data_IF_334031640546
#
_entry.id   IF_334031640546
#
_cell.length_a   1.000
_cell.length_b   1.000
_cell.length_c   1.000
_cell.angle_alpha   90.00
_cell.angle_beta   90.00
_cell.angle_gamma   90.00
#
_symmetry.space_group_name_H-M   'P 1'
#
loop_
_entity.id
_entity.type
_entity.pdbx_description
1 polymer ?
#
# COMPACT_ATOMS: atom_id res chain seq x y z
N UNK A 1 11.75 -12.49 -5.16
CA UNK A 1 11.14 -11.42 -5.99
C UNK A 1 11.23 -10.00 -5.57
N UNK A 2 11.92 -9.36 -6.35
CA UNK A 2 12.26 -7.75 -5.98
C UNK A 2 11.27 -7.04 -7.51
N UNK A 3 10.39 -6.01 -6.95
CA UNK A 3 9.35 -5.78 -8.04
C UNK A 3 10.31 -4.13 -8.71
N UNK A 4 10.30 -3.66 -9.89
CA UNK A 4 10.89 -3.08 -10.39
C UNK A 4 10.60 -1.40 -11.05
N UNK A 5 9.00 -1.62 -10.93
CA UNK A 5 8.50 -0.78 -11.23
C UNK A 5 7.40 -0.19 -10.32
N UNK A 6 6.70 0.89 -10.21
CA UNK A 6 5.77 1.63 -9.43
C UNK A 6 4.77 2.68 -10.27
N UNK A 7 3.53 2.29 -10.25
CA UNK A 7 2.21 2.55 -10.35
C UNK A 7 1.37 3.03 -9.80
N UNK A 8 1.31 4.94 -9.97
CA UNK A 8 0.30 5.55 -8.46
C UNK A 8 -1.18 5.32 -9.00
N UNK A 9 -2.44 5.12 -8.62
CA UNK A 9 -3.55 5.54 -9.53
C UNK A 9 -3.83 6.70 -8.87
N UNK A 10 -4.70 7.60 -10.09
CA UNK A 10 -5.09 8.92 -9.32
C UNK A 10 -5.93 8.58 -8.41
N UNK A 11 -6.22 7.89 -8.15
CA UNK A 11 -6.96 7.75 -6.81
C UNK A 11 -6.56 7.96 -5.26
N UNK A 12 -5.58 7.24 -5.43
CA UNK A 12 -3.67 6.82 -4.63
C UNK A 12 -3.16 8.36 -4.27
N UNK A 13 -3.12 9.45 -5.39
CA UNK A 13 -2.39 10.25 -5.37
C UNK A 13 -3.31 11.16 -4.49
N UNK A 14 -4.43 11.21 -4.83
CA UNK A 14 -5.69 12.34 -4.36
C UNK A 14 -5.36 11.91 -2.41
N UNK A 15 -5.55 10.85 -2.26
CA UNK A 15 -5.96 9.91 -0.80
C UNK A 15 -4.35 10.39 -0.67
N UNK A 16 -3.34 10.16 -0.72
CA UNK A 16 -2.08 10.20 -0.24
C UNK A 16 -1.79 12.15 0.38
N UNK A 17 -2.36 12.82 -1.13
CA UNK A 17 -2.28 14.62 -1.10
C UNK A 17 -3.17 14.61 0.35
N UNK A 18 -4.46 14.23 0.31
CA UNK A 18 -5.21 14.60 1.63
C UNK A 18 -4.67 14.09 2.74
N UNK A 19 -4.02 13.17 3.23
CA UNK A 19 -3.45 12.60 3.88
C UNK A 19 -2.11 13.70 4.48
N UNK A 20 -1.30 13.83 3.70
CA UNK A 20 -0.27 14.66 3.78
C UNK A 20 -0.76 16.42 4.04
N UNK A 21 -1.89 16.76 3.67
CA UNK A 21 -2.53 17.66 4.73
C UNK A 21 -2.48 17.64 6.10
N UNK A 22 -3.03 16.38 6.38
CA UNK A 22 -3.30 16.33 7.95
C UNK A 22 -2.11 15.77 8.86
N UNK A 23 -1.33 16.35 8.19
CA UNK A 23 0.28 15.89 8.83
C UNK A 23 0.07 14.25 8.94
N UNK A 24 0.06 13.39 8.24
CA UNK A 24 0.73 11.92 7.96
C UNK A 24 1.92 12.19 7.60
N UNK A 25 2.86 11.31 8.38
CA UNK A 25 4.02 11.32 7.86
C UNK A 25 4.86 10.88 6.71
N UNK A 26 5.06 11.54 5.28
CA UNK A 26 5.44 10.81 4.17
C UNK A 26 6.62 10.13 4.57
N UNK A 27 7.58 9.59 5.10
CA UNK A 27 8.77 9.11 5.34
C UNK A 27 8.38 7.39 6.03
N UNK A 28 7.03 7.49 6.32
CA UNK A 28 6.35 6.17 6.83
C UNK A 28 5.66 5.30 5.22
N UNK A 29 5.13 6.17 4.93
CA UNK A 29 4.56 5.81 3.36
C UNK A 29 6.22 5.24 2.07
N UNK A 30 6.79 5.98 2.31
CA UNK A 30 8.04 5.74 1.52
C UNK A 30 8.64 4.62 2.19
N UNK A 31 8.79 4.38 3.24
CA UNK A 31 9.42 3.03 4.29
C UNK A 31 8.22 1.56 4.00
N UNK A 32 7.04 2.00 3.60
CA UNK A 32 6.10 0.90 3.11
C UNK A 32 6.55 0.17 2.06
N UNK A 33 6.14 1.60 1.14
CA UNK A 33 6.60 1.63 -0.16
C UNK A 33 8.09 0.36 -0.76
N UNK A 34 9.27 1.02 -0.23
CA UNK A 34 10.42 0.43 -0.16
C UNK A 34 9.72 -1.03 -0.01
N UNK A 35 9.54 -1.40 1.16
CA UNK A 35 9.42 -3.09 1.56
C UNK A 35 8.38 -3.94 0.75
N UNK A 36 7.25 -2.79 0.61
CA UNK A 36 6.76 -3.19 -1.09
C UNK A 36 7.71 -3.96 -2.39
N UNK A 37 8.68 -2.87 -2.61
CA UNK A 37 8.99 -3.01 -3.43
C UNK A 37 10.16 -4.39 -3.48
N UNK A 38 10.97 -4.40 -2.02
CA UNK A 38 11.87 -5.36 -2.24
C UNK A 38 11.10 -6.70 -1.76
N UNK A 39 10.21 -6.65 -1.52
CA UNK A 39 8.77 -7.99 -1.17
C UNK A 39 9.98 -8.88 -0.27
N UNK A 40 9.88 -7.68 0.72
CA UNK A 40 10.63 -8.54 2.14
C UNK A 40 9.28 -8.97 2.98
N UNK A 41 9.15 -10.34 2.66
CA UNK A 41 7.90 -10.93 2.94
C UNK A 41 8.19 -11.49 4.63
N UNK A 42 8.72 -11.39 5.20
CA UNK A 42 9.15 -11.21 7.29
C UNK A 42 8.50 -10.02 7.76
N UNK A 43 9.10 -8.65 7.04
CA UNK A 43 8.72 -7.12 7.06
C UNK A 43 7.43 -7.24 7.11
N UNK A 44 6.92 -7.53 5.87
CA UNK A 44 5.56 -7.46 5.25
C UNK A 44 4.26 -7.81 6.27
N UNK A 45 4.87 -9.10 6.67
CA UNK A 45 4.05 -9.93 7.78
C UNK A 45 3.69 -9.50 9.03
N UNK A 46 4.99 -9.01 9.40
CA UNK A 46 5.21 -8.98 10.70
C UNK A 46 4.74 -7.80 11.31
N UNK A 47 5.85 -6.76 10.84
CA UNK A 47 5.52 -5.17 10.71
C UNK A 47 4.15 -4.53 10.11
N UNK A 48 3.93 -5.05 8.83
CA UNK A 48 2.83 -4.45 7.95
C UNK A 48 1.36 -5.18 7.79
N UNK A 49 1.47 -6.16 8.70
CA UNK A 49 0.64 -7.07 8.56
C UNK A 49 -0.39 -7.10 7.66
N UNK A 50 0.78 -7.49 6.02
CA UNK A 50 -0.03 -7.56 4.72
C UNK A 50 -0.73 -8.80 4.79
N UNK A 51 -1.88 -9.31 3.80
CA UNK A 51 -2.74 -10.09 3.67
C UNK A 51 -3.81 -9.48 2.71
N UNK A 52 -4.63 -10.81 2.03
CA UNK A 52 -5.18 -10.46 1.10
C UNK A 52 -6.68 -9.74 0.93
N UNK A 53 -7.35 -9.20 0.42
CA UNK A 53 -8.86 -9.12 0.44
C UNK A 53 -9.35 -9.66 -0.01
N UNK A 54 -9.93 -9.78 0.12
CA UNK A 54 -11.66 -10.62 -0.55
C UNK A 54 -12.87 -9.32 -0.76
N UNK A 55 -13.85 -9.94 -1.61
CA UNK A 55 -15.42 -9.40 -1.69
C UNK A 55 -14.73 -8.74 -2.76
N UNK A 56 -15.29 -7.67 -2.77
CA UNK A 56 -14.87 -6.45 -4.09
C UNK A 56 -13.60 -6.00 -4.37
N UNK A 57 -12.71 -6.46 -3.56
CA UNK A 57 -11.08 -6.12 -3.66
C UNK A 57 -10.64 -7.34 -3.47
N UNK A 58 -10.82 -8.37 -3.95
CA UNK A 58 -10.19 -9.68 -4.57
C UNK A 58 -9.28 -9.44 -5.51
N UNK A 59 -7.95 -10.15 -5.24
CA UNK A 59 -6.87 -9.70 -5.84
C UNK A 59 -6.34 -8.56 -5.79
N UNK A 60 -6.71 -7.84 -4.75
CA UNK A 60 -5.73 -6.33 -3.95
C UNK A 60 -5.30 -7.14 -2.63
N UNK A 61 -4.54 -6.69 -1.69
CA UNK A 61 -3.96 -6.72 -0.39
C UNK A 61 -3.42 -5.19 -0.17
N UNK A 62 -3.74 -5.43 1.39
CA UNK A 62 -3.47 -4.42 2.10
C UNK A 62 -2.60 -4.70 3.34
N UNK A 63 -1.63 -3.26 3.31
CA UNK A 63 -0.83 -3.15 4.39
C UNK A 63 -1.37 -1.94 5.18
N UNK A 64 -0.93 -2.50 6.68
CA UNK A 64 -0.93 -1.01 7.87
C UNK A 64 0.29 -0.71 7.82
N UNK A 65 0.02 0.68 7.79
CA UNK A 65 1.31 1.53 8.00
C UNK A 65 1.58 2.22 9.42
N UNK A 66 0.46 2.62 9.89
CA UNK A 66 0.70 2.90 11.28
C UNK A 66 -1.17 2.90 11.79
N UNK A 67 -1.40 2.26 12.95
CA UNK A 67 -2.61 2.56 13.46
C UNK A 67 -3.79 1.98 12.46
N UNK A 68 -4.91 3.19 11.77
CA UNK A 68 -5.73 2.82 11.38
C UNK A 68 -5.24 3.98 9.78
N UNK A 69 -3.94 3.65 9.90
CA UNK A 69 -3.67 4.21 8.29
C UNK A 69 -3.28 3.13 7.20
N UNK A 70 -4.16 2.18 6.06
CA UNK A 70 -3.98 1.10 5.59
C UNK A 70 -3.79 1.71 4.23
N UNK A 71 -3.17 1.08 3.18
CA UNK A 71 -2.49 0.79 1.62
C UNK A 71 -2.70 -0.35 1.00
N UNK A 72 -3.92 -0.09 0.39
CA UNK A 72 -4.24 -1.12 -0.68
C UNK A 72 -3.42 -0.91 -2.19
N UNK A 73 -2.89 -2.27 -1.96
CA UNK A 73 -2.31 -2.60 -3.55
C UNK A 73 -2.54 -3.85 -4.12
N UNK A 74 -2.21 -3.90 -5.42
CA UNK A 74 -1.76 -4.89 -5.66
C UNK A 74 -0.61 -5.01 -7.04
N UNK A 75 0.12 -6.27 -7.10
CA UNK A 75 1.39 -7.04 -7.76
C UNK A 75 0.75 -7.65 -8.99
N UNK A 76 1.34 -6.79 -9.93
CA UNK A 76 1.65 -7.31 -11.28
C UNK A 76 3.06 -8.23 -11.63
N UNK A 77 3.33 -9.60 -11.17
CA UNK A 77 4.05 -10.35 -11.34
C UNK A 77 4.88 -10.27 -12.71
N UNK A 78 4.17 -10.55 -13.54
CA UNK A 78 4.70 -10.58 -15.02
C UNK A 78 5.28 -9.28 -15.33
N UNK A 79 5.01 -8.14 -14.88
CA UNK A 79 6.10 -6.79 -15.37
C UNK A 79 6.93 -6.45 -13.87
N UNK A 80 6.60 -7.45 -12.62
CA UNK A 80 7.49 -7.05 -12.05
C UNK A 80 7.27 -5.30 -11.05
N UNK A 81 5.85 -5.18 -10.98
CA UNK A 81 5.00 -3.72 -11.25
C UNK A 81 4.28 -3.91 -9.78
N UNK A 82 4.56 -2.39 -8.98
CA UNK A 82 3.98 -2.71 -7.71
C UNK A 82 2.71 -1.32 -8.17
N UNK A 83 0.95 -1.72 -8.12
CA UNK A 83 0.45 -0.73 -8.11
C UNK A 83 -0.69 0.01 -7.00
N UNK A 84 0.12 1.10 -6.85
CA UNK A 84 -0.29 1.71 -5.19
C UNK A 84 -2.31 2.22 -5.79
N UNK A 85 -3.06 1.67 -5.30
CA UNK A 85 -4.52 1.61 -5.29
C UNK A 85 -5.23 2.78 -4.72
N UNK A 86 -5.03 2.55 -2.92
CA UNK A 86 -5.44 3.73 -2.23
C UNK A 86 -5.10 3.55 -1.08
N UNK A 87 -4.79 4.97 -0.04
CA UNK A 87 -4.69 4.63 0.94
C UNK A 87 -5.77 6.15 2.17
N UNK A 88 -5.59 5.23 3.01
CA UNK A 88 -6.44 6.18 3.83
C UNK A 88 -7.02 5.64 5.01
N UNK A 89 -7.85 5.47 6.24
CA UNK A 89 -8.51 4.83 7.10
C UNK A 89 -9.06 3.71 6.63
N UNK A 90 -9.67 2.82 7.54
CA UNK A 90 -10.22 2.30 7.18
C UNK A 90 -11.89 2.27 7.06
N UNK A 91 -12.18 3.36 7.61
CA UNK A 91 -13.57 3.97 7.75
C UNK A 91 -13.91 4.32 6.39
N UNK A 92 -12.82 5.09 5.78
CA UNK A 92 -12.57 5.96 4.52
C UNK A 92 -12.10 5.46 3.28
N UNK A 93 -11.73 4.17 3.38
CA UNK A 93 -11.32 2.91 2.30
C UNK A 93 -13.09 1.98 2.07
N UNK A 94 -13.40 1.40 3.06
CA UNK A 94 -14.46 0.55 3.20
C UNK A 94 -15.68 0.63 3.64
#
# INVERSE_FOLDING_TARGET
MKLTKVFRTSQFKRDAKALFKKHYDPSKLAHAVAALMAQDRDELQTRYRDHALQGQWKGYREIHLEGDWLLIYRVQRSELLLILTRTGSHDYLF
#
